data_IF_987901646413
#
_entry.id   IF_987901646413
#
_cell.length_a   1.000
_cell.length_b   1.000
_cell.length_c   1.000
_cell.angle_alpha   90.00
_cell.angle_beta   90.00
_cell.angle_gamma   90.00
#
_symmetry.space_group_name_H-M   'P 1'
#
loop_
_entity.id
_entity.type
_entity.pdbx_description
1 polymer ?
#
# COMPACT_ATOMS: atom_id res chain seq x y z
N UNK A 1 -43.35 27.96 8.63
CA UNK A 1 -42.91 27.76 7.45
C UNK A 1 -41.61 27.48 7.35
N UNK A 2 -40.30 27.23 8.30
CA UNK A 2 -38.84 27.42 8.54
C UNK A 2 -38.72 25.94 8.96
N UNK A 3 -39.63 24.96 9.61
CA UNK A 3 -40.03 23.42 9.61
C UNK A 3 -39.84 22.88 8.61
N UNK A 4 -40.74 23.68 7.72
CA UNK A 4 -41.63 22.87 6.32
C UNK A 4 -40.33 23.07 5.16
N UNK A 5 -39.40 24.40 5.27
CA UNK A 5 -38.73 24.85 4.34
C UNK A 5 -37.35 24.07 4.85
N UNK A 6 -37.05 23.60 5.55
CA UNK A 6 -35.81 22.60 5.93
C UNK A 6 -35.89 20.90 5.76
N UNK A 7 -37.17 20.86 6.08
CA UNK A 7 -37.86 19.20 5.76
C UNK A 7 -37.48 19.21 4.18
N UNK A 8 -38.39 20.29 3.52
CA UNK A 8 -38.35 20.07 2.10
C UNK A 8 -36.27 19.81 1.73
N UNK A 9 -35.56 20.87 2.04
CA UNK A 9 -34.27 20.48 1.95
C UNK A 9 -33.61 18.98 2.64
N UNK A 10 -33.79 19.34 3.41
CA UNK A 10 -32.99 17.53 3.79
C UNK A 10 -33.71 16.14 2.75
N UNK A 11 -34.71 16.28 2.29
CA UNK A 11 -35.64 15.57 1.23
C UNK A 11 -34.70 15.61 -0.15
N UNK A 12 -34.71 17.35 -0.50
CA UNK A 12 -33.72 17.11 -1.85
C UNK A 12 -32.02 16.48 -1.99
N UNK A 13 -31.51 17.03 -0.70
CA UNK A 13 -30.27 16.42 0.04
C UNK A 13 -30.20 14.43 -0.27
N UNK A 14 -31.48 13.85 0.20
CA UNK A 14 -31.47 12.64 -0.01
C UNK A 14 -31.78 12.47 -1.35
N UNK A 15 -32.33 13.29 -2.09
CA UNK A 15 -32.51 12.92 -3.47
C UNK A 15 -31.15 13.15 -4.70
N UNK A 16 -30.89 13.59 -4.33
CA UNK A 16 -29.57 13.80 -5.04
C UNK A 16 -28.17 12.75 -4.62
N UNK A 17 -28.22 12.12 -3.55
CA UNK A 17 -27.65 10.75 -3.38
C UNK A 17 -27.74 10.05 -4.69
N UNK A 18 -26.74 10.35 -5.60
CA UNK A 18 -26.51 9.21 -6.80
C UNK A 18 -25.97 8.08 -6.04
N UNK A 19 -26.53 7.03 -6.61
CA UNK A 19 -26.05 5.43 -6.21
C UNK A 19 -24.50 5.50 -6.61
N UNK A 20 -23.60 5.95 -6.50
CA UNK A 20 -21.89 5.33 -6.94
C UNK A 20 -22.17 4.14 -7.13
N UNK A 21 -23.52 3.10 -7.89
CA UNK A 21 -22.74 1.81 -8.40
C UNK A 21 -21.44 2.23 -8.93
N UNK A 22 -20.79 1.86 -9.00
CA UNK A 22 -19.68 1.33 -9.46
C UNK A 22 -20.06 0.20 -10.35
N UNK A 23 -19.95 0.11 -11.53
CA UNK A 23 -20.76 -1.22 -12.69
C UNK A 23 -19.38 -1.69 -12.05
N UNK A 24 -19.41 -3.21 -11.73
CA UNK A 24 -18.35 -3.94 -11.51
C UNK A 24 -17.51 -4.12 -13.21
N UNK A 25 -16.18 -3.39 -12.80
CA UNK A 25 -15.27 -3.85 -14.20
C UNK A 25 -15.53 -4.74 -14.52
N UNK A 26 -15.75 -5.61 -15.78
CA UNK A 26 -16.17 -6.96 -16.05
C UNK A 26 -14.19 -7.31 -15.83
N UNK A 27 -13.80 -8.68 -15.00
CA UNK A 27 -12.74 -8.81 -14.71
C UNK A 27 -12.15 -9.52 -16.13
N UNK A 28 -10.96 -8.51 -16.42
CA UNK A 28 -10.36 -8.83 -17.47
C UNK A 28 -8.85 -8.82 -17.27
N UNK A 29 -8.41 -10.01 -17.03
CA UNK A 29 -7.06 -10.20 -17.39
C UNK A 29 -6.73 -10.82 -18.75
N UNK A 30 -5.76 -10.46 -19.31
CA UNK A 30 -5.28 -10.81 -20.81
C UNK A 30 -4.95 -12.30 -21.17
N UNK A 31 -4.90 -13.09 -19.79
CA UNK A 31 -4.52 -14.58 -20.68
C UNK A 31 -5.62 -15.23 -19.55
N UNK A 32 -6.59 -15.79 -20.83
CA UNK A 32 -7.60 -17.24 -19.87
C UNK A 32 -7.26 -18.57 -20.19
N UNK A 33 -6.35 -18.99 -20.57
CA UNK A 33 -5.36 -19.66 -20.28
C UNK A 33 -4.70 -19.78 -19.03
N UNK A 34 -5.17 -20.96 -18.44
CA UNK A 34 -4.45 -20.79 -16.77
C UNK A 34 -3.21 -20.95 -16.77
N UNK A 35 -2.15 -21.79 -17.98
CA UNK A 35 -1.25 -22.37 -17.87
C UNK A 35 -0.35 -20.52 -18.55
N UNK A 36 -0.26 -20.07 -19.05
CA UNK A 36 0.13 -18.94 -19.66
C UNK A 36 0.09 -17.65 -18.40
N UNK A 37 -0.95 -17.71 -17.79
CA UNK A 37 -1.35 -17.22 -16.82
C UNK A 37 -0.11 -17.02 -15.61
N UNK A 38 -0.24 -18.38 -15.36
CA UNK A 38 1.11 -18.65 -14.30
C UNK A 38 2.56 -18.13 -14.96
N UNK A 39 2.79 -18.31 -16.11
CA UNK A 39 3.95 -17.78 -16.90
C UNK A 39 4.52 -16.11 -17.60
N UNK A 40 3.30 -16.02 -17.94
CA UNK A 40 3.53 -14.58 -18.69
C UNK A 40 3.26 -13.04 -17.67
N UNK A 41 4.38 -12.23 -18.29
CA UNK A 41 4.22 -11.20 -17.26
C UNK A 41 2.80 -10.25 -17.66
N UNK A 42 2.50 -9.46 -16.74
CA UNK A 42 1.75 -8.61 -16.99
C UNK A 42 1.79 -7.42 -17.83
N UNK A 43 1.00 -7.53 -18.75
CA UNK A 43 1.57 -6.82 -19.93
C UNK A 43 1.72 -4.80 -19.27
N UNK A 44 2.58 -4.52 -20.45
CA UNK A 44 2.78 -3.02 -19.94
C UNK A 44 1.35 -2.49 -19.97
N UNK A 45 0.49 -2.50 -20.94
CA UNK A 45 -0.82 -1.71 -20.91
C UNK A 45 -1.70 -1.59 -20.01
N UNK A 46 -1.37 -2.91 -19.15
CA UNK A 46 -2.13 -3.13 -17.66
C UNK A 46 -1.06 -2.73 -16.42
N UNK A 47 -0.18 -1.98 -16.76
CA UNK A 47 1.08 -1.76 -15.23
C UNK A 47 0.55 -0.61 -14.67
N UNK A 48 0.38 -0.57 -13.85
CA UNK A 48 -0.15 0.80 -12.94
C UNK A 48 1.03 2.07 -12.58
N UNK A 49 0.29 2.97 -13.24
CA UNK A 49 0.58 4.74 -13.17
C UNK A 49 1.06 4.34 -11.77
N UNK A 50 2.22 4.82 -11.58
CA UNK A 50 2.99 4.67 -9.84
C UNK A 50 4.05 6.06 -9.96
N UNK A 51 4.14 7.13 -9.08
CA UNK A 51 5.01 7.76 -9.11
C UNK A 51 6.59 7.46 -9.33
N UNK A 52 7.33 8.34 -9.77
CA UNK A 52 8.00 8.01 -10.21
C UNK A 52 9.53 7.80 -8.81
N UNK A 53 8.96 8.83 -7.78
CA UNK A 53 9.67 8.67 -6.43
C UNK A 53 8.57 8.61 -5.45
N UNK A 54 8.69 8.00 -4.25
CA UNK A 54 8.13 8.77 -3.00
C UNK A 54 9.63 8.85 -1.84
N UNK A 55 9.39 9.42 -1.20
CA UNK A 55 9.90 10.18 -0.61
C UNK A 55 9.62 9.15 1.09
N UNK A 56 10.98 8.37 1.12
CA UNK A 56 11.26 7.16 2.00
C UNK A 56 12.83 7.75 2.99
N UNK A 57 12.69 7.10 3.97
CA UNK A 57 13.55 7.12 4.97
C UNK A 57 13.69 5.76 5.55
N UNK A 58 14.97 5.39 5.61
CA UNK A 58 15.56 3.73 6.48
C UNK A 58 15.74 4.40 7.93
N UNK A 59 15.92 3.72 8.91
CA UNK A 59 15.41 3.19 9.71
C UNK A 59 15.95 2.05 10.37
N UNK A 60 16.78 1.70 11.80
CA UNK A 60 17.49 0.30 12.44
C UNK A 60 16.19 -0.06 13.12
N UNK A 61 15.87 -1.14 13.63
CA UNK A 61 14.84 -0.49 14.48
C UNK A 61 15.66 -1.79 15.26
N UNK A 62 16.09 -1.36 16.71
CA UNK A 62 16.38 -2.53 17.89
C UNK A 62 15.07 -3.40 18.51
N UNK A 63 15.06 -4.65 18.22
CA UNK A 63 13.15 -5.18 18.46
C UNK A 63 13.33 -5.46 19.86
N UNK A 64 14.73 -6.12 20.60
CA UNK A 64 14.73 -6.53 21.35
C UNK A 64 15.61 -6.08 22.03
N UNK A 65 15.84 -4.55 22.93
CA UNK A 65 16.85 -3.77 23.22
C UNK A 65 17.45 -4.40 24.79
N UNK A 66 16.77 -5.20 25.42
CA UNK A 66 17.40 -5.70 26.64
C UNK A 66 18.15 -6.93 25.80
N UNK A 67 18.29 -7.87 25.14
CA UNK A 67 19.22 -9.09 24.33
C UNK A 67 20.58 -8.33 24.03
N UNK A 68 21.14 -9.10 25.07
CA UNK A 68 22.47 -9.38 24.77
C UNK A 68 23.07 -9.88 23.37
N UNK A 69 23.10 -8.66 22.18
CA UNK A 69 23.93 -10.30 20.89
C UNK A 69 25.25 -10.71 21.57
N UNK A 70 26.18 -11.83 21.09
CA UNK A 70 26.92 -12.48 21.22
C UNK A 70 28.43 -11.76 20.27
N UNK A 71 29.07 -11.28 20.71
CA UNK A 71 30.41 -10.90 19.75
C UNK A 71 30.13 -11.88 18.60
N UNK A 72 29.87 -12.74 18.57
CA UNK A 72 30.45 -13.32 16.72
C UNK A 72 29.15 -12.79 15.97
N UNK A 73 27.77 -12.32 16.59
CA UNK A 73 27.05 -11.95 15.13
C UNK A 73 27.84 -10.07 15.39
N UNK A 74 28.55 -9.61 15.14
CA UNK A 74 29.23 -8.66 15.26
C UNK A 74 28.90 -7.38 14.17
N UNK A 75 28.28 -7.58 13.05
CA UNK A 75 27.59 -7.46 11.60
C UNK A 75 25.70 -7.39 12.21
N UNK A 76 25.35 -7.82 13.21
CA UNK A 76 24.10 -7.62 13.31
C UNK A 76 23.89 -6.14 14.47
N UNK A 77 23.05 -5.53 13.40
CA UNK A 77 22.90 -3.60 14.03
C UNK A 77 21.45 -3.95 14.31
N UNK A 78 20.37 -4.41 14.35
CA UNK A 78 19.35 -4.62 14.11
C UNK A 78 17.98 -4.65 13.10
N UNK A 79 17.16 -4.22 13.24
CA UNK A 79 16.26 -4.54 11.78
C UNK A 79 16.33 -3.33 10.39
N UNK A 80 16.58 -3.43 9.73
CA UNK A 80 16.92 -2.42 8.43
C UNK A 80 15.26 -2.13 7.79
N UNK A 81 14.92 -1.16 8.33
CA UNK A 81 13.09 -0.62 7.59
C UNK A 81 13.21 0.44 6.91
N UNK A 82 12.29 0.60 6.13
CA UNK A 82 12.28 1.56 4.77
C UNK A 82 10.60 2.19 5.46
N UNK A 83 10.50 3.69 6.03
CA UNK A 83 9.22 4.21 6.23
C UNK A 83 8.99 5.25 4.80
N UNK A 84 7.47 4.98 4.37
CA UNK A 84 7.47 6.28 3.27
C UNK A 84 5.84 6.83 3.69
N UNK A 85 6.53 7.94 4.41
CA UNK A 85 5.61 8.70 5.01
C UNK A 85 4.64 10.01 4.42
N UNK A 86 3.14 9.44 5.13
CA UNK A 86 2.06 10.93 3.76
C UNK A 86 2.41 12.14 5.23
N UNK A 87 1.93 13.17 4.90
CA UNK A 87 2.27 14.52 5.25
C UNK A 87 1.11 15.17 6.02
N UNK A 88 0.23 14.48 6.15
CA UNK A 88 -1.36 14.32 6.69
C UNK A 88 -1.21 12.95 7.56
N UNK A 89 -2.63 12.77 8.42
CA UNK A 89 -2.37 11.35 9.12
C UNK A 89 -3.36 10.84 7.91
N UNK A 90 -2.82 9.34 8.33
CA UNK A 90 -2.85 8.17 7.02
C UNK A 90 -3.31 6.88 8.11
N UNK A 91 -4.01 6.07 7.45
CA UNK A 91 -3.63 4.33 7.91
C UNK A 91 -1.85 4.00 7.82
N UNK A 92 -1.64 3.10 8.54
CA UNK A 92 -0.69 2.51 8.37
C UNK A 92 -0.47 1.10 7.84
N UNK A 93 0.04 0.36 6.93
CA UNK A 93 0.34 -0.56 6.46
C UNK A 93 2.03 -1.27 6.68
N UNK A 94 2.28 -2.32 7.33
CA UNK A 94 3.64 -3.20 7.03
C UNK A 94 3.54 -3.92 5.85
N UNK A 95 4.49 -3.97 5.05
CA UNK A 95 5.08 -4.36 4.23
C UNK A 95 6.22 -5.65 4.35
N UNK A 96 5.66 -6.43 4.80
CA UNK A 96 6.85 -7.78 5.13
C UNK A 96 7.26 -8.45 3.39
N UNK A 97 8.63 -8.18 3.00
CA UNK A 97 9.68 -9.39 2.71
C UNK A 97 8.94 -10.83 2.86
N UNK A 98 9.31 -11.18 1.55
CA UNK A 98 9.07 -12.93 1.58
C UNK A 98 10.90 -13.24 1.80
N UNK A 99 10.44 -14.63 1.79
CA UNK A 99 11.61 -15.23 2.76
C UNK A 99 13.23 -15.16 1.92
N UNK A 100 13.64 -14.28 2.54
CA UNK A 100 15.57 -14.16 2.08
C UNK A 100 15.41 -12.84 1.51
N UNK A 101 14.10 -12.01 1.37
CA UNK A 101 14.24 -11.26 0.44
C UNK A 101 14.44 -9.48 1.65
N UNK A 102 14.85 -8.55 0.84
CA UNK A 102 15.30 -7.19 1.40
C UNK A 102 13.81 -6.03 1.44
N UNK A 103 14.21 -5.48 2.54
CA UNK A 103 12.77 -4.71 2.54
C UNK A 103 12.61 -3.92 1.41
N UNK A 104 13.70 -3.49 0.31
CA UNK A 104 13.64 -2.48 -0.61
C UNK A 104 13.94 -2.82 -1.53
N UNK A 105 13.54 -4.45 -2.18
CA UNK A 105 13.97 -4.60 -3.57
C UNK A 105 12.76 -4.53 -4.77
N UNK A 106 13.26 -4.42 -5.66
CA UNK A 106 12.18 -3.69 -7.07
C UNK A 106 10.55 -4.15 -7.07
N UNK A 107 10.20 -5.08 -6.67
CA UNK A 107 8.85 -5.77 -6.41
C UNK A 107 8.29 -5.08 -5.12
N UNK A 108 9.00 -5.03 -3.69
CA UNK A 108 9.05 -4.13 -2.39
C UNK A 108 8.82 -2.79 -3.00
N UNK A 109 9.62 -2.11 -3.83
CA UNK A 109 9.12 -0.75 -3.98
C UNK A 109 8.28 -0.45 -4.78
N UNK A 110 8.10 -1.41 -5.86
CA UNK A 110 6.32 -1.53 -6.36
C UNK A 110 5.36 -1.38 -5.84
N UNK A 111 5.02 -2.36 -5.13
CA UNK A 111 4.10 -2.09 -3.98
C UNK A 111 3.57 -1.17 -2.88
N UNK A 112 5.00 -0.70 -2.28
CA UNK A 112 4.75 0.65 -1.66
C UNK A 112 4.54 1.39 -2.30
N UNK A 113 5.35 1.59 -3.09
CA UNK A 113 4.67 3.06 -4.35
C UNK A 113 3.06 3.08 -4.22
N UNK A 114 2.37 2.24 -4.93
CA UNK A 114 1.60 1.54 -4.88
C UNK A 114 0.73 2.23 -3.83
N UNK A 115 0.87 1.62 -2.79
CA UNK A 115 0.09 1.36 -1.22
C UNK A 115 -0.13 2.88 -0.56
N UNK A 116 1.54 3.95 -1.46
CA UNK A 116 1.61 5.05 -0.70
C UNK A 116 0.57 5.96 -1.58
N UNK A 117 0.85 5.60 -2.93
CA UNK A 117 -0.17 6.58 -4.00
C UNK A 117 -1.72 5.88 -3.37
N UNK A 118 -2.23 5.25 -3.36
CA UNK A 118 -3.55 5.15 -2.19
C UNK A 118 -3.84 5.54 -0.77
N UNK A 119 -2.67 6.17 -0.16
CA UNK A 119 -3.04 7.52 0.69
C UNK A 119 -2.11 6.46 2.20
N UNK A 120 -1.37 5.41 2.03
CA UNK A 120 -0.85 5.20 3.48
C UNK A 120 0.04 5.30 3.84
N UNK A 121 0.18 5.65 5.36
CA UNK A 121 1.71 5.14 5.43
C UNK A 121 2.39 3.80 5.47
N UNK A 122 3.74 3.71 4.49
CA UNK A 122 4.15 2.27 4.31
C UNK A 122 5.58 1.85 5.11
N UNK A 123 5.64 1.09 6.43
CA UNK A 123 6.73 0.58 6.88
C UNK A 123 7.14 -0.76 5.86
N UNK A 124 8.03 -1.04 4.99
CA UNK A 124 8.42 -1.92 4.47
C UNK A 124 9.92 -2.86 5.59
N UNK A 125 9.57 -4.22 5.75
CA UNK A 125 10.14 -4.84 6.49
C UNK A 125 11.33 -6.12 5.72
N UNK A 126 12.51 -6.40 5.75
CA UNK A 126 13.13 -8.17 5.69
C UNK A 126 12.41 -9.31 6.10
N UNK A 127 12.75 -9.88 5.66
CA UNK A 127 12.76 -10.98 5.82
C UNK A 127 13.32 -12.58 5.43
#
# INVERSE_FOLDING_TARGET
MKRLLGLALLTGCLLWTRSAMAEPQAYFYPFVNPYEATVMQLPEAFEAKLPEQVPTTEFTLRVFPKRRIPEVFWYEDGLVCTLAGQKHRAPLIFLIAGTGSNHNTPRMKKLQKALYQGGFHVISLTS
#
